data_IF_185168331700
#
_entry.id   IF_185168331700
#
_cell.length_a   1.000
_cell.length_b   1.000
_cell.length_c   1.000
_cell.angle_alpha   90.00
_cell.angle_beta   90.00
_cell.angle_gamma   90.00
#
_symmetry.space_group_name_H-M   'P 1'
#
loop_
_entity.id
_entity.type
_entity.pdbx_description
1 polymer ?
#
# COMPACT_ATOMS: atom_id res chain seq x y z
N UNK A 1 16.41 36.88 -20.74
CA UNK A 1 15.66 35.80 -21.04
C UNK A 1 16.38 34.01 -20.30
N UNK A 2 17.43 34.24 -20.21
CA UNK A 2 18.26 32.88 -19.57
C UNK A 2 17.92 32.83 -18.15
N UNK A 3 17.14 33.33 -17.16
CA UNK A 3 17.35 33.88 -16.35
C UNK A 3 15.65 33.13 -15.61
N UNK A 4 15.06 33.35 -16.39
CA UNK A 4 13.63 33.47 -16.15
C UNK A 4 13.82 31.35 -17.05
N UNK A 5 13.90 30.93 -17.44
CA UNK A 5 14.21 29.75 -17.89
C UNK A 5 14.44 28.77 -16.29
N UNK A 6 15.66 29.22 -15.89
CA UNK A 6 15.96 28.44 -14.47
C UNK A 6 14.99 28.62 -13.33
N UNK A 7 14.20 29.42 -13.27
CA UNK A 7 12.99 29.43 -12.51
C UNK A 7 12.17 28.75 -13.19
N UNK A 8 11.79 28.42 -14.11
CA UNK A 8 10.58 27.36 -14.49
C UNK A 8 10.18 25.83 -14.40
N UNK A 9 11.87 25.62 -14.38
CA UNK A 9 12.69 24.36 -14.15
C UNK A 9 13.08 23.78 -13.17
N UNK A 10 12.85 24.88 -12.33
CA UNK A 10 12.79 24.94 -10.68
C UNK A 10 11.71 24.38 -10.16
N UNK A 11 10.79 25.15 -10.42
CA UNK A 11 9.33 25.45 -10.01
C UNK A 11 8.56 23.69 -10.39
N UNK A 12 9.13 23.16 -11.40
CA UNK A 12 8.52 21.41 -11.89
C UNK A 12 9.35 20.40 -11.64
N UNK A 13 10.47 20.56 -10.24
CA UNK A 13 10.96 19.88 -9.40
C UNK A 13 10.47 19.69 -8.49
N UNK A 14 9.65 20.92 -7.78
CA UNK A 14 8.98 21.27 -6.33
C UNK A 14 7.93 20.76 -6.68
N UNK A 15 7.17 20.89 -7.38
CA UNK A 15 5.79 19.75 -7.57
C UNK A 15 5.77 18.58 -7.58
N UNK A 16 6.93 17.75 -7.79
CA UNK A 16 6.85 16.00 -7.84
C UNK A 16 7.30 15.75 -6.94
N UNK A 17 8.09 16.24 -6.07
CA UNK A 17 8.71 16.17 -4.70
C UNK A 17 7.25 16.18 -3.67
N UNK A 18 6.49 17.24 -3.99
CA UNK A 18 5.33 17.48 -3.01
C UNK A 18 4.44 15.77 -3.48
N UNK A 19 4.16 15.67 -4.22
CA UNK A 19 2.95 14.53 -5.03
C UNK A 19 3.69 13.21 -4.22
N UNK A 20 4.67 13.08 -4.33
CA UNK A 20 5.47 11.47 -3.22
C UNK A 20 5.00 11.39 -2.33
N UNK A 21 5.38 12.82 -1.33
CA UNK A 21 5.58 13.16 -0.03
C UNK A 21 4.11 12.57 0.08
N UNK A 22 3.04 12.78 -0.13
CA UNK A 22 1.34 13.16 -0.09
C UNK A 22 1.03 11.48 -0.28
N UNK A 23 1.50 11.01 -1.14
CA UNK A 23 1.56 9.55 -1.97
C UNK A 23 1.44 8.37 -0.45
N UNK A 24 3.30 9.13 0.05
CA UNK A 24 3.65 8.41 1.29
C UNK A 24 3.05 8.37 2.76
N UNK A 25 2.23 9.47 2.40
CA UNK A 25 1.77 9.87 3.74
C UNK A 25 0.10 9.30 3.40
N UNK A 26 -0.45 9.04 2.30
CA UNK A 26 -2.15 8.51 1.94
C UNK A 26 -1.76 7.11 3.21
N UNK A 27 -0.29 6.10 2.32
CA UNK A 27 -0.01 4.74 2.26
C UNK A 27 0.10 4.51 3.69
N UNK A 28 0.84 5.65 4.71
CA UNK A 28 0.76 5.27 5.98
C UNK A 28 -0.56 5.36 6.49
N UNK A 29 -1.26 6.43 6.41
CA UNK A 29 -2.69 6.40 7.02
C UNK A 29 -3.33 5.02 6.42
N UNK A 30 -3.37 4.35 5.73
CA UNK A 30 -3.99 3.10 5.01
C UNK A 30 -3.38 2.20 5.82
N UNK A 31 -2.14 2.08 5.95
CA UNK A 31 -1.38 0.94 6.85
C UNK A 31 -1.91 1.21 8.29
N UNK A 32 -1.93 2.16 8.78
CA UNK A 32 -2.61 2.48 10.03
C UNK A 32 -3.49 2.05 10.18
N UNK A 33 -4.98 2.30 9.19
CA UNK A 33 -5.87 1.73 9.65
C UNK A 33 -6.46 0.25 9.34
N UNK A 34 -5.01 -0.34 8.47
CA UNK A 34 -5.17 -2.06 8.74
C UNK A 34 -4.71 -2.44 9.46
N UNK A 35 -3.84 -1.60 10.25
CA UNK A 35 -3.41 -2.61 11.55
C UNK A 35 -4.79 -2.29 12.44
N UNK A 36 -4.77 -1.37 13.00
CA UNK A 36 -5.84 -1.12 13.55
C UNK A 36 -7.24 -2.11 13.50
N UNK A 37 -7.64 -2.30 12.53
CA UNK A 37 -8.82 -3.14 11.65
C UNK A 37 -8.59 -4.21 11.98
N UNK A 38 -7.47 -5.14 11.92
CA UNK A 38 -6.68 -5.87 11.94
C UNK A 38 -6.89 -6.51 13.26
N UNK A 39 -6.28 -6.07 14.23
CA UNK A 39 -6.48 -5.85 15.43
C UNK A 39 -7.35 -6.16 16.15
N UNK A 40 -8.81 -5.43 16.03
CA UNK A 40 -9.76 -5.22 16.37
C UNK A 40 -10.52 -6.39 16.00
N UNK A 41 -10.66 -7.01 14.71
CA UNK A 41 -11.06 -8.37 14.32
C UNK A 41 -10.34 -9.34 14.47
N UNK A 42 -9.42 -9.66 14.78
CA UNK A 42 -8.21 -10.55 15.58
C UNK A 42 -8.14 -10.51 16.97
N UNK A 43 -8.87 -9.39 17.53
CA UNK A 43 -9.27 -9.04 19.05
C UNK A 43 -7.51 -9.31 19.84
N UNK A 44 -6.54 -8.52 19.51
CA UNK A 44 -5.52 -8.67 19.79
C UNK A 44 -5.30 -8.19 21.08
N UNK A 45 -4.51 -8.60 22.28
CA UNK A 45 -4.33 -7.76 23.34
C UNK A 45 -3.24 -6.89 23.01
N UNK A 46 -3.09 -5.92 23.76
CA UNK A 46 -2.16 -4.69 23.45
C UNK A 46 -0.51 -5.20 23.06
N UNK A 47 -0.05 -6.43 23.78
CA UNK A 47 1.04 -7.08 23.99
C UNK A 47 1.65 -7.68 22.20
N UNK A 48 0.24 -8.09 21.92
CA UNK A 48 -0.12 -8.61 20.52
C UNK A 48 0.00 -7.94 19.67
N UNK A 49 -0.75 -6.83 19.87
CA UNK A 49 -1.35 -5.60 18.78
C UNK A 49 0.28 -4.93 18.04
N UNK A 50 1.21 -4.36 19.47
CA UNK A 50 2.35 -4.45 19.56
C UNK A 50 3.60 -5.07 18.00
N UNK A 51 3.28 -6.41 18.75
CA UNK A 51 4.19 -7.36 17.91
C UNK A 51 3.53 -7.35 16.17
N UNK A 52 2.27 -7.31 16.33
CA UNK A 52 1.97 -7.51 14.86
C UNK A 52 1.89 -6.22 13.90
N UNK A 53 1.74 -5.02 14.77
CA UNK A 53 2.23 -4.51 14.08
C UNK A 53 3.67 -3.53 13.68
N UNK A 54 4.71 -4.18 14.39
CA UNK A 54 5.74 -4.33 14.32
C UNK A 54 6.93 -5.32 12.88
N UNK A 55 6.04 -6.18 12.87
CA UNK A 55 6.19 -7.60 11.89
C UNK A 55 5.63 -6.96 10.82
N UNK A 56 3.73 -6.50 10.83
CA UNK A 56 3.32 -5.43 9.64
C UNK A 56 4.30 -4.91 8.57
N UNK A 57 4.78 -3.62 9.60
CA UNK A 57 5.14 -2.84 8.91
C UNK A 57 7.16 -2.91 8.81
N UNK A 58 7.33 -3.73 9.48
CA UNK A 58 8.43 -4.35 8.78
C UNK A 58 8.69 -4.77 7.33
N UNK A 59 7.50 -5.83 7.06
CA UNK A 59 7.14 -6.32 6.00
C UNK A 59 6.62 -5.69 5.14
N UNK A 60 5.96 -4.37 5.14
CA UNK A 60 5.57 -3.77 4.42
C UNK A 60 6.74 -2.57 3.62
N UNK A 61 7.86 -2.33 4.86
CA UNK A 61 8.98 -1.67 4.59
C UNK A 61 9.71 -2.49 3.35
N UNK A 62 10.09 -4.12 3.80
CA UNK A 62 10.68 -4.73 3.06
C UNK A 62 10.32 -4.53 1.71
N UNK A 63 8.82 -5.12 1.53
CA UNK A 63 8.02 -4.67 0.14
C UNK A 63 8.25 -3.70 -0.72
N UNK A 64 8.11 -2.55 -0.04
CA UNK A 64 8.31 -1.19 -0.80
C UNK A 64 10.17 -0.69 -1.28
N UNK A 65 10.72 -1.91 -0.65
CA UNK A 65 12.22 -1.65 -1.25
C UNK A 65 12.22 -2.56 -2.19
N UNK A 66 11.66 -3.67 -1.86
CA UNK A 66 12.07 -4.97 -3.16
C UNK A 66 11.49 -3.95 -4.44
N UNK A 67 10.01 -3.78 -4.09
CA UNK A 67 9.00 -2.65 -5.43
C UNK A 67 10.07 -1.92 -6.04
N UNK A 68 10.48 -1.03 -5.48
CA UNK A 68 11.62 -0.18 -5.74
C UNK A 68 12.41 -0.44 -6.53
N UNK A 69 13.66 -1.47 -5.87
CA UNK A 69 14.37 -1.94 -6.62
C UNK A 69 14.33 -2.85 -8.16
N UNK A 70 12.80 -3.77 -7.95
CA UNK A 70 12.31 -3.71 -9.63
C UNK A 70 11.91 -2.48 -10.25
N UNK A 71 11.43 -1.51 -9.91
CA UNK A 71 11.34 0.05 -10.83
C UNK A 71 12.64 0.05 -11.27
N UNK A 72 13.65 0.26 -10.11
CA UNK A 72 14.98 0.61 -10.80
C UNK A 72 15.48 -0.13 -11.27
N UNK A 73 15.86 -1.70 -11.29
CA UNK A 73 16.32 -2.59 -12.65
C UNK A 73 15.24 -2.14 -13.92
N UNK A 74 14.07 -2.29 -13.75
CA UNK A 74 13.53 -1.86 -15.22
C UNK A 74 14.17 -0.40 -16.14
N UNK A 75 14.34 0.59 -15.17
CA UNK A 75 14.97 1.99 -15.73
C UNK A 75 16.54 1.38 -15.87
N UNK A 76 17.08 0.90 -15.58
CA UNK A 76 18.47 0.14 -15.47
C UNK A 76 18.89 -0.64 -17.14
N UNK A 77 17.95 -1.63 -17.49
CA UNK A 77 17.59 -2.05 -18.32
C UNK A 77 17.33 -1.81 -19.40
N UNK A 78 16.13 -0.25 -19.32
CA UNK A 78 16.20 0.48 -20.48
C UNK A 78 17.09 1.44 -20.94
N UNK A 79 18.05 1.86 -20.25
CA UNK A 79 19.21 2.30 -20.30
C UNK A 79 20.55 1.89 -20.74
N UNK A 80 20.50 0.77 -20.67
CA UNK A 80 21.61 0.30 -20.74
C UNK A 80 22.37 -0.38 -22.17
N UNK A 81 24.02 -0.03 -22.63
CA UNK A 81 24.30 0.59 -23.83
C UNK A 81 24.18 -0.76 -24.55
N UNK A 82 24.38 -1.93 -23.74
CA UNK A 82 25.07 -3.46 -24.24
C UNK A 82 23.84 -4.77 -23.78
N UNK A 83 23.82 -5.35 -24.61
CA UNK A 83 23.04 -6.58 -24.16
C UNK A 83 23.77 -7.13 -22.82
N UNK A 84 24.80 -7.35 -22.73
CA UNK A 84 25.69 -7.74 -21.08
C UNK A 84 24.91 -7.36 -19.95
N UNK A 85 24.86 -5.74 -20.00
CA UNK A 85 24.18 -5.18 -19.33
C UNK A 85 23.14 -5.11 -18.59
N UNK A 86 21.95 -5.60 -19.95
CA UNK A 86 20.79 -5.89 -19.88
C UNK A 86 20.42 -6.87 -19.18
N UNK A 87 21.22 -7.88 -19.65
CA UNK A 87 21.40 -9.18 -18.69
C UNK A 87 21.57 -9.50 -17.48
N UNK A 88 22.66 -8.76 -16.73
CA UNK A 88 23.10 -8.24 -15.26
C UNK A 88 21.69 -8.07 -14.70
N UNK A 89 21.26 -6.81 -15.66
CA UNK A 89 19.80 -6.41 -14.78
C UNK A 89 18.62 -7.57 -14.89
N UNK A 90 18.44 -8.28 -15.83
CA UNK A 90 17.47 -8.99 -15.51
C UNK A 90 17.64 -10.49 -14.84
N UNK A 91 18.83 -10.59 -14.71
CA UNK A 91 19.35 -11.58 -13.46
C UNK A 91 19.35 -10.67 -12.08
N UNK A 92 19.42 -9.37 -11.74
CA UNK A 92 19.39 -8.73 -10.74
C UNK A 92 17.59 -8.57 -10.72
N UNK A 93 16.52 -8.46 -11.15
CA UNK A 93 15.16 -8.15 -11.70
C UNK A 93 14.66 -9.51 -10.65
N UNK A 94 14.96 -10.95 -11.60
CA UNK A 94 14.61 -11.90 -11.23
C UNK A 94 14.85 -12.71 -9.80
N UNK A 95 16.10 -11.91 -9.41
CA UNK A 95 16.17 -12.33 -8.11
C UNK A 95 15.34 -11.73 -6.95
N UNK A 96 15.57 -9.96 -7.15
CA UNK A 96 14.72 -9.26 -6.74
C UNK A 96 12.79 -9.62 -6.71
N UNK A 97 12.49 -10.12 -7.99
CA UNK A 97 11.30 -10.81 -7.69
C UNK A 97 10.87 -11.98 -7.14
N UNK A 98 11.73 -12.73 -7.07
CA UNK A 98 11.46 -13.97 -6.10
C UNK A 98 11.62 -13.52 -4.52
N UNK A 99 12.73 -12.59 -4.42
CA UNK A 99 12.48 -11.69 -3.09
C UNK A 99 11.40 -11.51 -2.25
N UNK A 100 10.79 -10.75 -3.54
CA UNK A 100 9.17 -10.12 -3.32
C UNK A 100 8.27 -10.99 -3.09
N UNK A 101 8.38 -12.17 -3.85
CA UNK A 101 7.20 -13.43 -3.55
C UNK A 101 7.37 -13.89 -2.14
N UNK A 102 8.59 -13.97 -1.80
CA UNK A 102 9.10 -14.79 -0.64
C UNK A 102 8.24 -13.53 0.86
N UNK A 103 8.35 -12.47 0.31
CA UNK A 103 7.64 -11.68 1.50
C UNK A 103 6.67 -12.20 2.02
N UNK A 104 5.15 -12.85 1.14
CA UNK A 104 4.33 -13.60 1.54
C UNK A 104 4.32 -14.55 2.42
N UNK A 105 5.37 -14.92 2.53
CA UNK A 105 5.66 -16.38 3.18
C UNK A 105 6.43 -16.50 4.49
N UNK A 106 7.47 -15.37 4.33
CA UNK A 106 7.73 -14.70 5.80
C UNK A 106 6.37 -14.19 6.85
N UNK A 107 5.57 -13.67 6.10
CA UNK A 107 4.18 -12.96 6.94
C UNK A 107 3.90 -14.06 7.71
N UNK A 108 3.82 -15.13 6.41
CA UNK A 108 3.13 -16.30 7.20
C UNK A 108 3.60 -16.94 8.49
N UNK A 109 5.38 -17.14 8.38
CA UNK A 109 5.67 -17.64 9.46
C UNK A 109 6.01 -17.06 10.37
N UNK A 110 6.02 -15.45 10.12
CA UNK A 110 6.07 -14.85 11.83
C UNK A 110 4.87 -14.52 11.93
N UNK A 111 3.92 -14.44 11.61
CA UNK A 111 2.17 -13.45 12.21
C UNK A 111 1.70 -15.54 12.83
N UNK A 112 1.98 -16.20 12.08
CA UNK A 112 1.37 -17.58 13.28
C UNK A 112 1.79 -18.26 14.20
N UNK A 113 3.27 -18.15 14.62
CA UNK A 113 3.24 -18.51 15.94
C UNK A 113 2.52 -17.34 17.18
N UNK A 114 2.70 -16.08 16.65
CA UNK A 114 1.76 -15.17 17.39
C UNK A 114 0.17 -14.92 17.46
N UNK A 115 -0.59 -15.45 16.69
CA UNK A 115 -1.46 -15.31 16.05
C UNK A 115 -2.61 -16.85 16.63
N UNK A 116 -1.44 -17.78 16.36
CA UNK A 116 -2.02 -19.23 16.46
C UNK A 116 -2.67 -19.20 15.16
N UNK A 117 -3.25 -20.92 14.65
CA UNK A 117 -3.91 -21.30 13.32
C UNK A 117 -5.35 -20.68 12.96
N UNK A 118 -6.00 -20.56 14.46
CA UNK A 118 -7.83 -20.25 14.38
C UNK A 118 -7.51 -18.55 13.72
N UNK A 119 -6.72 -17.38 14.86
CA UNK A 119 -6.72 -16.54 14.18
C UNK A 119 -5.97 -16.20 13.18
N UNK A 120 -4.74 -17.21 12.34
CA UNK A 120 -3.76 -16.85 11.13
C UNK A 120 -5.11 -17.37 10.37
N UNK A 121 -6.09 -18.09 10.50
CA UNK A 121 -6.73 -18.45 9.58
C UNK A 121 -7.86 -17.09 8.92
N UNK A 122 -8.46 -16.59 10.17
CA UNK A 122 -9.26 -15.39 9.82
C UNK A 122 -8.45 -14.06 9.51
N UNK A 123 -7.42 -14.41 9.76
CA UNK A 123 -6.50 -13.07 8.89
C UNK A 123 -6.27 -13.24 7.69
N UNK A 124 -6.04 -13.93 7.10
CA UNK A 124 -6.19 -14.54 5.56
C UNK A 124 -7.53 -14.34 5.12
N UNK A 125 -8.38 -14.11 5.31
CA UNK A 125 -9.94 -14.09 5.18
C UNK A 125 -9.84 -12.50 5.19
N UNK A 126 -10.02 -11.96 6.32
CA UNK A 126 -9.91 -10.55 6.72
C UNK A 126 -8.98 -9.91 5.37
N UNK A 127 -7.64 -10.29 5.42
CA UNK A 127 -7.04 -9.76 4.32
C UNK A 127 -7.27 -9.84 2.74
N UNK A 128 -8.15 -10.76 2.66
CA UNK A 128 -8.11 -11.14 0.81
C UNK A 128 -9.67 -10.15 0.70
N UNK A 129 -10.35 -10.53 1.77
CA UNK A 129 -12.09 -9.13 1.84
C UNK A 129 -11.73 -7.94 1.57
N UNK A 130 -10.52 -7.42 2.30
CA UNK A 130 -10.12 -6.18 2.29
C UNK A 130 -9.11 -5.52 1.06
N UNK A 131 -8.41 -6.48 0.52
CA UNK A 131 -7.85 -6.52 -0.66
C UNK A 131 -8.52 -6.32 -1.97
N UNK A 132 -9.44 -7.15 -2.15
CA UNK A 132 -10.65 -7.09 -3.09
C UNK A 132 -11.58 -6.09 -2.91
N UNK A 133 -11.40 -5.67 -1.72
CA UNK A 133 -12.39 -4.11 -1.70
C UNK A 133 -11.92 -2.82 -2.25
N UNK A 134 -10.53 -2.74 -1.69
CA UNK A 134 -9.77 -1.73 -2.21
C UNK A 134 -9.36 -1.78 -3.34
N UNK A 135 -9.45 -3.28 -4.58
CA UNK A 135 -9.48 -3.28 -5.61
C UNK A 135 -10.56 -2.56 -6.24
N UNK A 136 -12.28 -3.03 -6.20
CA UNK A 136 -13.09 -2.67 -6.65
C UNK A 136 -13.46 -1.18 -6.07
N UNK A 137 -12.82 -0.69 -5.32
CA UNK A 137 -13.00 0.72 -4.97
C UNK A 137 -11.68 1.48 -6.34
N UNK A 138 -10.73 0.73 -6.69
CA UNK A 138 -9.81 1.52 -7.11
C UNK A 138 -9.88 1.13 -8.96
N UNK A 139 -10.82 0.23 -8.70
CA UNK A 139 -11.44 -0.14 -10.52
C UNK A 139 -12.46 1.26 -10.69
N UNK A 140 -13.57 1.04 -10.06
CA UNK A 140 -14.95 1.78 -9.88
C UNK A 140 -15.03 2.88 -8.72
N UNK A 141 -14.38 4.34 -8.93
CA UNK A 141 -14.44 5.20 -8.03
C UNK A 141 -15.90 6.12 -8.04
N UNK A 142 -16.64 5.62 -8.93
CA UNK A 142 -18.45 6.30 -9.33
C UNK A 142 -19.19 5.88 -8.61
N UNK A 143 -19.14 4.20 -7.85
CA UNK A 143 -20.08 3.49 -7.82
C UNK A 143 -20.35 3.26 -6.70
N UNK A 144 -19.93 4.31 -5.77
CA UNK A 144 -20.17 5.19 -4.34
C UNK A 144 -20.88 6.07 -3.92
N UNK A 145 -21.25 6.78 -5.28
CA UNK A 145 -22.25 7.69 -5.48
C UNK A 145 -23.49 7.62 -5.87
N UNK A 146 -24.14 6.65 -6.11
CA UNK A 146 -25.66 6.26 -6.54
C UNK A 146 -26.30 5.44 -6.04
N UNK A 147 -27.11 5.77 -4.82
CA UNK A 147 -27.66 4.93 -4.20
C UNK A 147 -28.54 5.46 -2.13
N UNK A 148 -27.86 6.74 -1.90
CA UNK A 148 -28.57 6.96 -0.78
C UNK A 148 -29.34 7.80 -1.35
N UNK A 149 -30.68 7.69 -1.36
CA UNK A 149 -31.95 8.41 -1.21
C UNK A 149 -31.91 9.47 0.06
N UNK A 150 -31.38 10.28 0.02
CA UNK A 150 -31.65 11.76 1.05
C UNK A 150 -32.96 11.03 1.67
N UNK A 151 -32.69 11.13 2.93
CA UNK A 151 -33.73 10.52 4.00
C UNK A 151 -34.81 11.77 3.96
N UNK A 152 -36.16 11.32 3.39
CA UNK A 152 -37.05 12.76 3.27
C UNK A 152 -37.16 13.53 4.83
N UNK A 153 -36.93 14.94 4.17
CA UNK A 153 -36.72 16.26 4.91
C UNK A 153 -37.93 16.01 6.02
N UNK A 154 -38.16 16.19 7.53
CA UNK A 154 -38.47 16.48 8.48
C UNK A 154 -40.00 17.07 8.23
N UNK A 155 -41.00 16.40 7.99
CA UNK A 155 -42.41 17.32 7.97
C UNK A 155 -42.47 18.24 9.45
N UNK A 156 -42.43 19.81 9.41
CA UNK A 156 -42.47 20.58 10.42
C UNK A 156 -44.05 20.24 10.85
N UNK A 157 -44.33 19.71 11.95
CA UNK A 157 -45.77 19.93 12.52
C UNK A 157 -45.90 21.24 13.05
N UNK A 158 -47.21 21.54 12.21
CA UNK A 158 -47.69 22.53 12.11
C UNK A 158 -48.62 22.14 13.64
N UNK A 159 -48.65 23.05 14.88
CA UNK A 159 -49.30 22.96 15.69
C UNK A 159 -50.39 24.03 15.19
N UNK A 160 -51.52 23.47 15.58
CA UNK A 160 -53.13 24.65 15.27
C UNK A 160 -53.53 24.92 16.67
#
# INVERSE_FOLDING_TARGET
>A
MRLIFLFTISILFSTSLVSAAHAAEKRNQLEELLIWKMSDELKLTPVEEKKFTDIVKSLNRKKADLNHELQVSVEKMQKAANAKSKEDELTKYRKTLQSYGRVGEEEFDKLKPLLGSERMAQYLVIKQDLTNRIKSMLANPESNGKGSKALPSPKLIEEK
#
